data_IF_580215866051
#
_entry.id   IF_580215866051
#
_cell.length_a   1.000
_cell.length_b   1.000
_cell.length_c   1.000
_cell.angle_alpha   90.00
_cell.angle_beta   90.00
_cell.angle_gamma   90.00
#
_symmetry.space_group_name_H-M   'P 1'
#
loop_
_entity.id
_entity.type
_entity.pdbx_description
1 polymer ?
#
# COMPACT_ATOMS: atom_id res chain seq x y z
N UNK A 1 -2.25 41.90 -7.16
CA UNK A 1 -4.11 41.24 -7.44
C UNK A 1 -3.65 40.05 -7.96
N UNK A 2 -3.78 39.16 -7.53
CA UNK A 2 -3.52 37.47 -8.06
C UNK A 2 -4.22 37.12 -7.00
N UNK A 3 -5.41 37.46 -5.51
CA UNK A 3 -6.48 36.37 -5.05
C UNK A 3 -7.45 35.64 -5.80
N UNK A 4 -7.74 36.00 -7.12
CA UNK A 4 -9.41 35.42 -7.35
C UNK A 4 -8.97 33.43 -8.20
N UNK A 5 -7.51 34.03 -8.81
CA UNK A 5 -7.23 32.80 -9.38
C UNK A 5 -6.66 31.41 -8.36
N UNK A 6 -6.27 31.89 -7.09
CA UNK A 6 -6.04 30.88 -6.57
C UNK A 6 -6.93 30.08 -5.56
N UNK A 7 -8.12 30.64 -5.51
CA UNK A 7 -9.66 30.85 -5.13
C UNK A 7 -10.33 29.80 -6.25
N UNK A 8 -10.02 30.39 -7.34
CA UNK A 8 -10.30 29.33 -8.71
C UNK A 8 -10.19 28.10 -8.65
N UNK A 9 -8.85 28.08 -8.46
CA UNK A 9 -7.63 26.32 -8.69
C UNK A 9 -7.98 25.44 -7.53
N UNK A 10 -8.88 26.40 -6.46
CA UNK A 10 -8.81 25.34 -5.16
C UNK A 10 -10.06 25.30 -5.45
N UNK A 11 -10.87 25.55 -5.73
CA UNK A 11 -12.27 25.23 -5.99
C UNK A 11 -12.51 24.42 -7.40
N UNK A 12 -11.53 24.50 -8.55
CA UNK A 12 -11.53 23.53 -9.31
C UNK A 12 -11.10 22.31 -8.95
N UNK A 13 -10.27 22.47 -8.27
CA UNK A 13 -9.69 21.18 -7.53
C UNK A 13 -10.97 20.35 -6.57
N UNK A 14 -11.44 21.04 -5.83
CA UNK A 14 -12.31 20.86 -5.15
C UNK A 14 -13.89 20.36 -5.57
N UNK A 15 -14.16 20.63 -6.79
CA UNK A 15 -15.26 20.53 -7.62
C UNK A 15 -14.54 19.40 -8.82
N UNK A 16 -13.28 19.21 -9.02
CA UNK A 16 -12.97 17.92 -10.15
C UNK A 16 -13.15 17.35 -8.69
N UNK A 17 -12.79 17.18 -7.86
CA UNK A 17 -12.93 15.90 -6.83
C UNK A 17 -14.33 15.20 -5.92
N UNK A 18 -15.40 15.91 -6.51
CA UNK A 18 -16.76 15.78 -5.94
C UNK A 18 -17.42 15.40 -7.27
N UNK A 19 -16.95 15.28 -8.34
CA UNK A 19 -17.10 14.45 -9.75
C UNK A 19 -17.32 13.30 -9.95
N UNK A 20 -16.47 12.68 -9.32
CA UNK A 20 -15.82 11.56 -9.47
C UNK A 20 -16.59 10.50 -8.46
N UNK A 21 -18.01 10.47 -8.59
CA UNK A 21 -18.74 9.78 -7.65
C UNK A 21 -17.43 8.14 -7.90
N UNK A 22 -17.51 7.43 -6.77
CA UNK A 22 -16.97 6.05 -7.13
C UNK A 22 -18.52 5.37 -7.93
N UNK A 23 -17.76 4.60 -8.90
CA UNK A 23 -19.02 3.65 -9.91
C UNK A 23 -18.99 2.73 -8.73
N UNK A 24 -19.91 2.43 -8.52
CA UNK A 24 -20.05 1.45 -7.24
C UNK A 24 -19.56 0.54 -8.36
N UNK A 25 -18.72 -0.78 -7.98
CA UNK A 25 -17.82 -1.64 -8.11
C UNK A 25 -18.44 -2.56 -7.39
N UNK A 26 -19.69 -3.14 -8.81
CA UNK A 26 -20.36 -4.19 -8.32
C UNK A 26 -19.20 -5.67 -8.27
N UNK A 27 -18.04 -5.71 -6.89
CA UNK A 27 -17.84 -6.84 -7.40
C UNK A 27 -18.28 -8.47 -7.15
N UNK A 28 -18.17 -8.96 -8.42
CA UNK A 28 -18.83 -10.38 -8.59
C UNK A 28 -18.86 -11.28 -7.59
N UNK A 29 -19.67 -11.87 -7.41
CA UNK A 29 -20.20 -12.33 -6.22
C UNK A 29 -18.44 -13.58 -5.80
N UNK A 30 -18.50 -13.22 -4.68
CA UNK A 30 -17.21 -14.35 -4.13
C UNK A 30 -17.53 -16.10 -4.69
N UNK A 31 -16.49 -16.26 -5.27
CA UNK A 31 -16.70 -17.86 -5.61
C UNK A 31 -15.37 -18.52 -5.41
N UNK A 32 -15.35 -20.00 -5.22
CA UNK A 32 -14.27 -20.50 -4.80
C UNK A 32 -13.58 -21.15 -6.50
N UNK A 33 -12.01 -21.55 -5.92
CA UNK A 33 -11.52 -21.89 -7.27
C UNK A 33 -11.51 -22.45 -8.38
N UNK A 34 -11.86 -23.86 -7.83
CA UNK A 34 -12.86 -25.31 -8.44
C UNK A 34 -14.62 -25.21 -7.88
N UNK A 35 -14.82 -24.61 -8.64
CA UNK A 35 -16.50 -24.76 -8.47
C UNK A 35 -17.39 -25.92 -9.08
N UNK A 36 -16.82 -26.60 -9.35
CA UNK A 36 -16.82 -28.40 -9.32
C UNK A 36 -16.37 -29.01 -8.56
N UNK A 37 -15.60 -28.60 -7.08
CA UNK A 37 -15.53 -29.34 -6.25
C UNK A 37 -16.16 -29.25 -4.69
N UNK A 38 -16.02 -30.51 -4.29
CA UNK A 38 -17.12 -30.69 -2.81
C UNK A 38 -18.12 -30.67 -2.49
N UNK A 39 -18.67 -29.52 -2.38
CA UNK A 39 -20.53 -28.60 -2.01
C UNK A 39 -21.07 -27.99 -3.27
N UNK A 40 -19.91 -27.88 -4.66
CA UNK A 40 -20.63 -27.60 -5.06
C UNK A 40 -21.43 -28.95 -6.15
N UNK A 41 -20.73 -29.67 -6.11
CA UNK A 41 -20.85 -30.99 -6.30
C UNK A 41 -21.88 -31.53 -5.87
N UNK A 42 -22.21 -32.00 -4.48
CA UNK A 42 -23.25 -32.17 -3.93
C UNK A 42 -24.65 -31.78 -3.99
N UNK A 43 -24.51 -29.97 -4.42
CA UNK A 43 -25.54 -28.99 -4.76
C UNK A 43 -26.07 -29.46 -6.08
N UNK A 44 -25.09 -29.52 -6.60
CA UNK A 44 -25.60 -30.18 -8.30
C UNK A 44 -25.94 -31.44 -8.20
N UNK A 45 -25.88 -32.37 -7.15
CA UNK A 45 -26.70 -33.60 -7.17
C UNK A 45 -27.87 -33.47 -6.85
N UNK A 46 -27.97 -32.53 -5.45
CA UNK A 46 -28.82 -32.47 -5.17
C UNK A 46 -30.72 -31.72 -5.95
N UNK A 47 -30.13 -30.91 -6.69
CA UNK A 47 -30.99 -30.46 -7.95
C UNK A 47 -31.25 -31.26 -8.52
N UNK A 48 -30.36 -32.15 -9.34
CA UNK A 48 -30.95 -33.59 -10.04
C UNK A 48 -31.81 -34.59 -9.32
N UNK A 49 -31.75 -34.45 -7.70
CA UNK A 49 -32.64 -35.52 -7.00
C UNK A 49 -31.93 -36.91 -6.80
N UNK A 50 -30.04 -36.54 -6.87
CA UNK A 50 -29.64 -37.25 -5.88
C UNK A 50 -28.55 -36.99 -4.77
N UNK A 51 -29.21 -37.58 -3.82
CA UNK A 51 -28.29 -37.16 -2.59
C UNK A 51 -26.85 -37.90 -2.76
N UNK A 52 -26.29 -37.18 -2.79
CA UNK A 52 -24.56 -38.02 -2.29
C UNK A 52 -23.80 -36.62 -1.76
N UNK A 53 -22.84 -37.28 -0.96
CA UNK A 53 -21.60 -36.30 0.13
C UNK A 53 -19.87 -36.63 -0.32
N UNK A 54 -19.36 -35.95 -0.34
CA UNK A 54 -18.01 -36.21 -0.86
C UNK A 54 -17.55 -35.91 0.33
N UNK A 55 -16.29 -36.72 0.82
CA UNK A 55 -15.48 -37.18 2.16
C UNK A 55 -14.13 -36.52 1.58
N UNK A 56 -14.01 -36.07 0.46
CA UNK A 56 -12.51 -35.25 -0.04
C UNK A 56 -12.67 -35.15 -1.60
N UNK A 57 -11.93 -34.11 -1.70
CA UNK A 57 -12.26 -33.05 -3.29
C UNK A 57 -10.77 -33.02 -3.28
N UNK A 58 -10.07 -33.33 -4.39
CA UNK A 58 -8.49 -33.23 -4.59
C UNK A 58 -8.60 -32.88 -6.19
N UNK A 59 -7.96 -31.45 -6.61
CA UNK A 59 -7.66 -31.04 -7.97
C UNK A 59 -6.04 -31.03 -8.25
N UNK A 60 -5.97 -31.31 -9.57
CA UNK A 60 -4.90 -31.17 -10.44
C UNK A 60 -4.97 -30.60 -11.30
N UNK A 61 -4.14 -29.02 -11.26
CA UNK A 61 -4.07 -28.45 -12.61
C UNK A 61 -2.44 -29.27 -13.43
N UNK A 62 -2.71 -29.45 -14.79
CA UNK A 62 -1.46 -29.43 -15.17
C UNK A 62 -0.98 -28.17 -16.17
N UNK A 63 -0.62 -27.24 -16.14
CA UNK A 63 -0.70 -26.10 -16.86
C UNK A 63 0.61 -26.86 -18.57
N UNK A 64 0.16 -26.21 -19.26
CA UNK A 64 0.83 -26.58 -21.09
C UNK A 64 1.80 -25.03 -20.95
N UNK A 65 2.57 -25.43 -21.79
CA UNK A 65 3.54 -24.53 -22.72
C UNK A 65 2.70 -23.65 -22.88
N UNK A 66 2.08 -23.70 -23.97
CA UNK A 66 0.85 -22.45 -24.69
C UNK A 66 0.08 -21.39 -23.23
N UNK A 67 0.07 -21.38 -22.18
CA UNK A 67 -0.66 -20.65 -21.56
C UNK A 67 -2.40 -21.85 -20.54
N UNK A 68 -2.43 -22.66 -21.73
CA UNK A 68 -3.97 -23.32 -21.05
C UNK A 68 -3.25 -24.59 -19.68
N UNK A 69 -4.13 -24.56 -19.26
CA UNK A 69 -4.60 -25.58 -18.37
C UNK A 69 -5.26 -26.77 -18.55
N UNK A 70 -5.11 -27.85 -17.90
CA UNK A 70 -5.94 -29.49 -17.69
C UNK A 70 -5.83 -29.50 -16.11
N UNK A 71 -6.96 -29.16 -15.86
CA UNK A 71 -7.47 -29.72 -14.96
C UNK A 71 -8.17 -30.85 -14.41
N UNK A 72 -7.85 -31.65 -13.15
CA UNK A 72 -8.55 -33.20 -12.97
C UNK A 72 -8.95 -33.13 -11.49
N UNK A 73 -10.34 -33.10 -11.54
CA UNK A 73 -11.12 -33.10 -10.04
C UNK A 73 -10.90 -34.20 -9.75
N UNK A 74 -10.73 -35.02 -8.96
CA UNK A 74 -11.20 -36.19 -8.07
C UNK A 74 -11.99 -36.03 -6.99
N UNK A 75 -13.84 -36.50 -6.85
CA UNK A 75 -14.32 -36.40 -5.98
C UNK A 75 -14.22 -37.56 -5.26
N UNK A 76 -14.05 -37.98 -4.13
CA UNK A 76 -14.45 -38.64 -3.45
C UNK A 76 -15.73 -39.21 -2.42
N UNK A 77 -17.07 -40.11 -3.34
CA UNK A 77 -18.00 -40.54 -2.67
C UNK A 77 -18.57 -41.43 -1.96
N UNK A 78 -18.84 -40.83 -0.65
CA UNK A 78 -19.73 -41.80 0.66
C UNK A 78 -20.04 -42.81 0.17
N UNK A 79 -21.25 -42.40 -0.60
CA UNK A 79 -22.68 -43.55 -0.61
C UNK A 79 -22.21 -44.59 -2.25
N UNK A 80 -22.28 -45.89 -1.97
CA UNK A 80 -21.56 -46.85 -2.94
C UNK A 80 -22.95 -45.82 -4.01
N UNK A 81 -24.33 -46.37 -3.89
CA UNK A 81 -25.45 -46.40 -4.37
C UNK A 81 -25.46 -45.15 -5.44
N UNK A 82 -25.24 -43.86 -4.89
CA UNK A 82 -25.07 -42.49 -5.62
C UNK A 82 -23.74 -43.03 -6.79
N UNK A 83 -22.82 -43.41 -6.42
CA UNK A 83 -21.52 -44.02 -6.96
C UNK A 83 -22.05 -44.75 -8.29
N UNK A 84 -23.06 -46.07 -8.02
CA UNK A 84 -22.98 -46.92 -8.84
C UNK A 84 -24.31 -46.14 -9.61
N UNK A 85 -25.37 -45.41 -9.09
CA UNK A 85 -26.10 -44.81 -10.14
C UNK A 85 -25.24 -43.34 -11.33
N UNK A 86 -24.29 -42.74 -10.53
CA UNK A 86 -23.82 -41.79 -11.35
C UNK A 86 -22.76 -42.80 -12.17
N UNK A 87 -22.01 -43.76 -12.16
CA UNK A 87 -21.02 -44.55 -13.16
C UNK A 87 -22.25 -45.35 -14.45
N UNK A 88 -23.39 -45.14 -13.88
CA UNK A 88 -24.92 -46.10 -15.19
C UNK A 88 -25.28 -45.33 -15.94
N UNK A 89 -25.48 -43.38 -15.28
CA UNK A 89 -25.81 -42.78 -15.82
C UNK A 89 -25.31 -41.97 -16.29
N UNK A 90 -25.22 -41.68 -17.32
CA UNK A 90 -23.76 -40.60 -18.27
C UNK A 90 -24.84 -39.23 -18.31
N UNK A 91 -26.18 -39.31 -18.17
CA UNK A 91 -26.63 -37.74 -18.68
C UNK A 91 -26.72 -37.28 -17.34
N UNK A 92 -26.87 -37.92 -16.26
CA UNK A 92 -27.04 -37.70 -14.93
C UNK A 92 -25.71 -36.82 -14.84
N UNK A 93 -24.67 -37.53 -15.09
CA UNK A 93 -23.07 -37.30 -14.75
C UNK A 93 -22.88 -36.11 -15.57
N UNK A 94 -23.06 -36.04 -16.82
CA UNK A 94 -23.26 -35.00 -17.28
C UNK A 94 -23.46 -33.47 -16.53
N UNK A 95 -24.97 -33.49 -16.57
CA UNK A 95 -25.69 -32.77 -15.71
C UNK A 95 -25.08 -32.06 -14.32
N UNK A 96 -24.56 -32.82 -13.92
CA UNK A 96 -23.71 -32.49 -12.10
C UNK A 96 -22.65 -31.90 -12.14
N UNK A 97 -22.39 -32.01 -13.89
CA UNK A 97 -20.62 -31.37 -13.40
C UNK A 97 -20.96 -29.95 -14.56
N UNK A 98 -20.67 -29.09 -14.29
CA UNK A 98 -21.41 -27.92 -15.30
C UNK A 98 -20.06 -27.75 -16.76
N UNK A 99 -20.32 -26.81 -17.04
CA UNK A 99 -19.91 -26.80 -18.26
C UNK A 99 -19.41 -27.27 -19.81
N UNK A 100 -18.89 -26.38 -20.77
CA UNK A 100 -18.88 -27.48 -22.09
C UNK A 100 -18.61 -28.65 -22.50
N UNK A 101 -19.89 -30.04 -22.80
CA UNK A 101 -19.27 -31.16 -22.99
C UNK A 101 -18.54 -31.29 -24.19
N UNK A 102 -17.86 -30.09 -24.73
CA UNK A 102 -16.45 -30.56 -25.78
C UNK A 102 -15.37 -30.36 -25.01
N UNK A 103 -14.98 -29.77 -24.09
CA UNK A 103 -14.04 -29.27 -23.36
C UNK A 103 -13.71 -30.29 -21.97
N UNK A 104 -15.01 -31.27 -21.45
CA UNK A 104 -14.70 -31.88 -20.67
C UNK A 104 -14.88 -33.43 -20.60
N UNK A 105 -14.27 -34.16 -19.86
CA UNK A 105 -14.82 -35.51 -19.69
C UNK A 105 -15.25 -35.95 -18.23
N UNK A 106 -16.12 -36.80 -18.00
CA UNK A 106 -16.58 -37.36 -16.25
C UNK A 106 -16.57 -39.17 -16.67
N UNK A 107 -15.77 -39.31 -15.70
CA UNK A 107 -16.36 -40.69 -14.99
C UNK A 107 -16.75 -41.46 -13.74
N UNK A 108 -16.65 -42.42 -13.04
CA UNK A 108 -16.57 -42.85 -11.74
C UNK A 108 -15.76 -43.65 -12.20
N UNK A 109 -14.52 -43.65 -11.09
CA UNK A 109 -13.62 -44.70 -11.12
C UNK A 109 -14.11 -46.31 -9.88
N UNK A 110 -13.75 -47.30 -10.29
CA UNK A 110 -13.93 -48.51 -9.17
C UNK A 110 -14.19 -47.92 -7.53
N UNK A 111 -13.23 -47.09 -7.74
CA UNK A 111 -13.54 -46.55 -6.22
C UNK A 111 -14.28 -45.94 -5.70
N UNK A 112 -15.26 -45.29 -6.67
CA UNK A 112 -16.36 -44.56 -6.37
C UNK A 112 -16.08 -43.07 -6.33
N UNK A 113 -14.73 -42.74 -7.07
CA UNK A 113 -14.39 -41.43 -7.37
C UNK A 113 -15.02 -40.86 -8.63
N UNK A 114 -15.77 -39.45 -8.52
CA UNK A 114 -15.93 -39.22 -9.75
C UNK A 114 -15.07 -38.32 -10.17
N UNK A 115 -13.97 -38.11 -11.24
CA UNK A 115 -13.20 -37.78 -11.72
C UNK A 115 -13.71 -36.99 -12.74
N UNK A 116 -13.69 -35.55 -13.21
CA UNK A 116 -13.88 -35.09 -14.28
C UNK A 116 -12.84 -34.52 -14.46
N UNK A 117 -12.35 -34.60 -15.87
CA UNK A 117 -11.40 -33.45 -16.71
C UNK A 117 -12.02 -32.44 -17.37
N UNK A 118 -11.68 -31.48 -17.59
CA UNK A 118 -11.75 -29.62 -18.08
C UNK A 118 -10.58 -29.31 -18.31
N UNK A 119 -10.75 -28.74 -19.76
CA UNK A 119 -9.37 -27.62 -19.74
C UNK A 119 -10.01 -26.07 -19.77
N UNK A 120 -9.00 -25.48 -19.36
CA UNK A 120 -8.92 -23.89 -19.68
C UNK A 120 -8.24 -23.43 -20.24
N UNK A 121 -8.59 -22.23 -21.64
CA UNK A 121 -8.06 -22.07 -22.58
C UNK A 121 -7.02 -21.12 -21.97
N UNK A 122 -7.20 -20.35 -20.98
CA UNK A 122 -6.36 -19.30 -20.26
C UNK A 122 -6.26 -19.16 -18.64
N UNK A 123 -5.56 -20.22 -18.41
CA UNK A 123 -4.77 -20.51 -17.40
C UNK A 123 -3.90 -19.29 -16.38
N UNK A 124 -2.89 -19.87 -17.86
CA UNK A 124 -1.44 -18.46 -17.65
C UNK A 124 -1.39 -18.13 -18.94
N UNK A 125 -0.39 -16.64 -18.59
CA UNK A 125 0.12 -15.54 -19.84
C UNK A 125 1.17 -15.95 -20.29
N UNK A 126 1.65 -16.34 -21.26
CA UNK A 126 3.16 -15.62 -21.40
C UNK A 126 3.59 -14.33 -21.55
N UNK A 127 4.80 -14.10 -21.16
CA UNK A 127 5.91 -13.16 -20.36
C UNK A 127 7.18 -13.11 -20.67
N UNK A 128 7.85 -11.91 -20.41
CA UNK A 128 9.35 -12.41 -20.94
C UNK A 128 9.94 -13.29 -20.72
N UNK A 129 11.34 -13.67 -21.59
CA UNK A 129 11.68 -14.72 -21.64
C UNK A 129 11.48 -16.00 -21.67
N UNK A 130 9.92 -16.63 -22.62
CA UNK A 130 9.33 -17.60 -22.17
C UNK A 130 9.17 -17.97 -21.01
N UNK A 131 8.27 -16.97 -19.74
CA UNK A 131 8.02 -17.33 -18.91
C UNK A 131 6.69 -17.45 -18.55
N UNK A 132 5.63 -18.36 -18.23
CA UNK A 132 4.04 -18.14 -18.20
C UNK A 132 3.60 -17.77 -16.82
N UNK A 133 3.17 -16.66 -16.34
CA UNK A 133 1.84 -16.23 -15.31
C UNK A 133 1.19 -16.58 -15.08
N UNK A 134 0.50 -17.06 -13.77
CA UNK A 134 -0.87 -17.50 -13.90
C UNK A 134 -1.54 -16.47 -13.00
N UNK A 135 -2.29 -15.42 -13.15
CA UNK A 135 -3.50 -14.64 -12.14
C UNK A 135 -4.62 -14.91 -11.89
N UNK A 136 -4.51 -16.50 -11.63
CA UNK A 136 -5.80 -17.09 -10.91
C UNK A 136 -6.35 -17.24 -10.02
N UNK A 137 -5.16 -16.82 -9.06
CA UNK A 137 -4.78 -16.68 -7.62
C UNK A 137 -5.09 -14.91 -6.84
N UNK A 138 -5.74 -14.24 -8.07
CA UNK A 138 -5.65 -12.44 -7.85
C UNK A 138 -6.99 -12.25 -8.13
N UNK A 139 -7.66 -11.39 -7.09
CA UNK A 139 -8.88 -10.89 -7.39
C UNK A 139 -8.61 -9.42 -7.76
N UNK A 140 -7.64 -8.72 -7.48
CA UNK A 140 -7.48 -7.65 -7.98
C UNK A 140 -7.04 -6.90 -9.45
N UNK A 141 -7.00 -8.21 -10.27
CA UNK A 141 -6.39 -7.87 -11.63
C UNK A 141 -7.35 -8.37 -12.63
N UNK A 142 -8.54 -8.88 -11.90
CA UNK A 142 -9.92 -9.04 -12.75
C UNK A 142 -10.08 -11.07 -13.20
N UNK A 143 -9.22 -11.63 -12.57
CA UNK A 143 -9.33 -13.17 -12.46
C UNK A 143 -10.18 -14.08 -11.65
N UNK A 144 -11.14 -13.27 -10.75
CA UNK A 144 -11.59 -14.03 -9.85
C UNK A 144 -12.25 -13.43 -8.47
N UNK A 145 -13.72 -13.28 -7.77
CA UNK A 145 -13.70 -13.30 -6.41
C UNK A 145 -13.85 -14.11 -5.74
N UNK A 146 -12.43 -14.51 -4.83
CA UNK A 146 -12.10 -16.07 -4.59
C UNK A 146 -12.78 -16.08 -2.86
N UNK A 147 -13.22 -16.95 -3.19
CA UNK A 147 -13.70 -17.53 -1.77
C UNK A 147 -13.17 -18.74 -1.17
N UNK A 148 -12.08 -19.12 -1.58
CA UNK A 148 -10.60 -20.29 -0.50
C UNK A 148 -10.96 -21.29 -2.14
N UNK A 149 -10.46 -22.57 -1.68
CA UNK A 149 -9.59 -23.96 -2.71
C UNK A 149 -11.21 -24.31 -3.29
N UNK A 150 -12.16 -24.27 -2.49
CA UNK A 150 -13.64 -25.25 -3.06
C UNK A 150 -13.32 -27.08 -3.12
N UNK A 151 -11.96 -27.21 -2.48
CA UNK A 151 -11.60 -28.63 -2.23
C UNK A 151 -10.18 -28.52 -1.38
N UNK A 152 -10.59 -29.86 -1.22
CA UNK A 152 -9.20 -30.42 -0.03
C UNK A 152 -7.92 -29.95 0.07
N UNK A 153 -7.28 -30.10 -1.38
CA UNK A 153 -6.31 -30.69 -1.95
C UNK A 153 -6.47 -29.75 -3.31
N UNK A 154 -5.94 -28.49 -3.35
CA UNK A 154 -5.16 -27.98 -4.77
C UNK A 154 -3.80 -28.56 -5.17
N UNK A 155 -2.98 -28.86 -6.48
CA UNK A 155 -2.06 -29.54 -6.78
C UNK A 155 -2.01 -28.54 -8.18
N UNK A 156 -0.82 -27.44 -8.29
CA UNK A 156 -0.33 -27.03 -9.89
C UNK A 156 0.72 -27.40 -10.39
N UNK A 157 1.01 -27.94 -11.33
CA UNK A 157 1.56 -28.58 -12.01
C UNK A 157 2.53 -27.83 -13.01
N UNK A 158 3.91 -27.87 -13.07
CA UNK A 158 4.28 -26.73 -13.75
C UNK A 158 4.68 -27.22 -15.72
N UNK A 159 4.45 -26.77 -16.92
CA UNK A 159 4.89 -27.61 -17.69
C UNK A 159 5.90 -28.17 -18.12
N UNK A 160 6.01 -28.65 -19.21
CA UNK A 160 7.65 -29.45 -19.23
C UNK A 160 8.73 -28.72 -19.45
N UNK A 161 9.52 -28.75 -19.08
CA UNK A 161 10.72 -27.58 -19.01
C UNK A 161 10.58 -26.56 -18.52
N UNK A 162 9.72 -26.47 -17.74
CA UNK A 162 9.31 -25.44 -16.47
C UNK A 162 9.45 -25.36 -14.97
N UNK A 163 9.94 -24.85 -14.26
CA UNK A 163 9.96 -24.95 -12.67
C UNK A 163 9.06 -23.86 -12.32
N UNK A 164 8.54 -23.75 -11.02
CA UNK A 164 7.44 -22.54 -10.25
C UNK A 164 8.75 -21.69 -9.63
N UNK A 165 8.56 -20.55 -10.43
CA UNK A 165 9.22 -19.20 -9.61
C UNK A 165 8.80 -18.72 -8.65
N UNK A 166 7.53 -17.80 -9.11
CA UNK A 166 6.89 -17.55 -7.70
C UNK A 166 5.64 -18.04 -7.22
N UNK A 167 4.70 -18.75 -6.05
CA UNK A 167 4.10 -19.70 -5.79
C UNK A 167 3.17 -18.95 -4.84
N UNK A 168 2.09 -19.40 -4.48
CA UNK A 168 0.92 -18.56 -3.22
C UNK A 168 1.60 -19.00 -1.60
N UNK A 169 1.77 -17.98 -1.06
CA UNK A 169 2.13 -18.12 0.26
C UNK A 169 1.45 -19.15 1.10
N UNK A 170 1.91 -20.17 2.10
CA UNK A 170 1.24 -21.21 2.42
C UNK A 170 1.53 -22.39 1.88
N UNK A 171 1.82 -22.62 0.07
CA UNK A 171 1.86 -23.80 -0.11
C UNK A 171 3.14 -24.47 -0.14
N UNK A 172 2.84 -25.80 -0.80
CA UNK A 172 4.06 -26.70 -0.07
C UNK A 172 4.85 -27.28 -1.75
N UNK A 173 5.82 -26.70 -2.23
CA UNK A 173 6.67 -27.05 -3.16
C UNK A 173 7.26 -28.11 -3.43
N UNK A 174 7.63 -29.11 -4.59
CA UNK A 174 8.19 -29.87 -4.81
C UNK A 174 9.64 -29.14 -4.82
N UNK A 175 10.31 -30.80 -4.36
CA UNK A 175 11.78 -30.41 -4.46
C UNK A 175 12.85 -29.67 -5.45
N UNK A 176 11.96 -30.62 -6.75
CA UNK A 176 12.22 -30.24 -8.21
C UNK A 176 11.37 -28.85 -8.77
N UNK A 177 10.91 -28.38 -7.86
CA UNK A 177 9.87 -27.02 -7.80
C UNK A 177 8.82 -26.89 -9.32
N UNK A 178 8.36 -28.37 -9.54
CA UNK A 178 7.74 -29.12 -10.53
C UNK A 178 6.46 -28.66 -10.27
N UNK A 179 6.33 -28.95 -8.67
CA UNK A 179 4.44 -28.82 -7.82
C UNK A 179 4.60 -28.02 -7.24
N UNK A 180 3.34 -27.20 -6.96
CA UNK A 180 3.22 -26.65 -5.16
C UNK A 180 1.62 -27.18 -5.25
N UNK A 181 1.34 -27.46 -4.16
CA UNK A 181 0.21 -28.31 -3.33
C UNK A 181 -0.20 -27.42 -2.28
N UNK A 182 -1.22 -26.53 -2.39
CA UNK A 182 -2.60 -25.96 -1.42
C UNK A 182 -3.61 -26.81 -0.48
N UNK A 183 -3.34 -26.44 0.80
CA UNK A 183 -4.57 -27.00 1.38
C UNK A 183 -5.78 -26.47 1.93
N UNK A 184 -5.38 -24.69 2.12
CA UNK A 184 -5.86 -23.68 2.13
C UNK A 184 -6.11 -22.47 1.64
N UNK A 185 -6.41 -22.03 1.61
CA UNK A 185 -6.44 -20.66 0.50
C UNK A 185 -7.21 -19.54 1.67
N UNK A 186 -6.59 -18.63 2.19
CA UNK A 186 -7.02 -17.33 3.02
C UNK A 186 -7.09 -15.72 2.00
N UNK A 187 -7.75 -15.22 3.07
CA UNK A 187 -7.87 -13.44 1.84
C UNK A 187 -6.27 -13.32 2.43
N UNK A 188 -5.38 -13.79 3.57
CA UNK A 188 -3.96 -13.37 2.98
C UNK A 188 -2.82 -13.86 1.70
N UNK A 189 -3.31 -14.73 1.51
CA UNK A 189 -2.61 -15.11 0.23
C UNK A 189 -3.49 -14.77 -1.37
N UNK A 190 -4.59 -14.35 -1.32
CA UNK A 190 -5.24 -13.44 -2.23
C UNK A 190 -4.11 -12.36 -2.59
N UNK A 191 -4.10 -12.65 -4.13
CA UNK A 191 -3.65 -11.36 -5.00
C UNK A 191 -1.90 -11.88 -5.09
N UNK A 192 -1.35 -12.96 -4.61
CA UNK A 192 -0.28 -13.95 -5.00
C UNK A 192 -0.27 -14.30 -6.62
N UNK A 193 0.98 -14.22 -7.31
CA UNK A 193 1.04 -14.52 -8.48
C UNK A 193 1.28 -16.34 -8.98
N UNK A 194 1.61 -17.11 -9.50
CA UNK A 194 2.05 -18.35 -9.84
C UNK A 194 2.83 -17.76 -11.17
N UNK A 195 4.54 -17.92 -11.20
CA UNK A 195 4.96 -17.64 -12.36
C UNK A 195 5.76 -19.26 -13.00
N UNK A 196 5.57 -19.45 -13.90
CA UNK A 196 6.46 -20.41 -14.75
C UNK A 196 8.10 -19.85 -15.26
N UNK A 197 8.74 -20.59 -15.02
CA UNK A 197 10.18 -20.02 -15.20
C UNK A 197 11.04 -21.31 -16.30
N UNK A 198 11.78 -21.34 -17.56
CA UNK A 198 12.04 -22.25 -17.93
C UNK A 198 13.40 -23.19 -16.82
N UNK A 199 13.80 -24.09 -16.56
CA UNK A 199 14.50 -25.12 -16.20
C UNK A 199 15.95 -24.55 -16.30
N UNK A 200 16.16 -24.71 -17.35
CA UNK A 200 17.84 -23.94 -17.55
C UNK A 200 18.05 -22.42 -17.72
N UNK A 201 17.11 -21.66 -17.28
CA UNK A 201 17.31 -20.30 -17.38
C UNK A 201 18.39 -19.61 -16.19
N UNK A 202 19.55 -19.28 -16.58
CA UNK A 202 20.58 -19.04 -15.44
C UNK A 202 20.14 -17.85 -14.41
N UNK A 203 18.87 -16.73 -15.24
CA UNK A 203 18.74 -15.72 -14.58
C UNK A 203 16.98 -16.02 -13.68
N UNK A 204 16.61 -17.49 -13.76
CA UNK A 204 15.11 -17.92 -13.14
C UNK A 204 14.63 -17.04 -12.11
N UNK A 205 15.69 -16.78 -11.05
CA UNK A 205 15.08 -15.81 -9.39
C UNK A 205 14.78 -14.74 -9.59
N UNK A 206 15.45 -14.22 -11.08
CA UNK A 206 15.58 -12.44 -11.12
C UNK A 206 13.83 -12.45 -12.75
N UNK A 207 13.64 -13.54 -13.06
CA UNK A 207 12.92 -13.09 -14.32
C UNK A 207 11.09 -13.38 -13.20
N UNK A 208 10.77 -14.30 -12.80
CA UNK A 208 9.92 -14.34 -11.45
C UNK A 208 9.33 -12.60 -11.25
N UNK A 209 10.40 -12.05 -10.44
CA UNK A 209 9.67 -10.48 -9.91
C UNK A 209 9.66 -9.23 -11.26
N UNK A 210 10.58 -9.83 -12.29
CA UNK A 210 10.34 -8.49 -13.75
C UNK A 210 9.38 -8.95 -14.34
N UNK A 211 8.58 -10.52 -14.14
CA UNK A 211 7.36 -10.82 -14.67
C UNK A 211 5.87 -10.33 -14.14
N UNK A 212 6.27 -10.16 -13.11
CA UNK A 212 5.07 -9.24 -12.22
C UNK A 212 5.43 -8.23 -12.42
N UNK A 213 6.25 -7.47 -12.40
CA UNK A 213 6.56 -6.08 -12.19
C UNK A 213 6.28 -5.52 -13.77
N UNK A 214 6.59 -6.25 -14.95
CA UNK A 214 5.78 -5.74 -16.40
C UNK A 214 3.89 -5.40 -16.15
N UNK A 215 3.20 -6.27 -15.30
CA UNK A 215 2.06 -6.54 -15.33
C UNK A 215 1.33 -5.15 -13.83
N UNK A 216 1.76 -5.41 -13.13
CA UNK A 216 1.82 -4.53 -12.06
C UNK A 216 2.40 -3.22 -12.37
N UNK A 217 3.34 -2.83 -13.25
CA UNK A 217 4.31 -1.89 -13.49
C UNK A 217 3.08 -0.53 -13.93
N UNK A 218 2.62 -0.83 -15.05
CA UNK A 218 1.15 0.19 -14.91
C UNK A 218 0.72 1.03 -14.04
N UNK A 219 0.33 -0.31 -13.41
CA UNK A 219 0.00 0.16 -12.28
C UNK A 219 -0.04 0.77 -11.35
N UNK A 220 1.29 0.52 -10.44
CA UNK A 220 2.35 1.16 -9.70
C UNK A 220 2.39 2.18 -10.32
N UNK A 221 2.68 2.48 -11.02
CA UNK A 221 3.33 3.63 -12.05
C UNK A 221 2.41 5.39 -11.95
N UNK A 222 0.63 4.53 -12.19
CA UNK A 222 -0.19 5.40 -11.91
C UNK A 222 -0.58 5.83 -10.39
N UNK A 223 -0.46 4.47 -9.45
CA UNK A 223 -0.68 4.44 -7.77
C UNK A 223 0.10 5.57 -7.32
N UNK A 224 1.98 5.30 -7.77
CA UNK A 224 2.63 6.19 -7.71
C UNK A 224 2.51 7.46 -7.90
N UNK A 225 1.85 7.93 -9.04
CA UNK A 225 1.69 9.18 -9.24
C UNK A 225 0.55 9.90 -8.67
N UNK A 226 -0.52 9.43 -8.04
CA UNK A 226 -1.80 9.46 -8.07
C UNK A 226 -1.32 9.61 -6.26
N UNK A 227 -1.13 8.65 -5.36
CA UNK A 227 -1.25 8.55 -4.28
C UNK A 227 0.11 9.26 -3.32
N UNK A 228 1.49 9.28 -4.48
CA UNK A 228 2.97 9.67 -3.95
C UNK A 228 2.48 11.31 -4.36
N UNK A 229 2.64 11.14 -5.70
CA UNK A 229 3.09 11.89 -6.62
C UNK A 229 2.18 13.15 -6.48
N UNK A 230 1.07 13.57 -6.49
CA UNK A 230 0.18 14.49 -6.40
C UNK A 230 0.24 14.68 -5.30
N UNK A 231 -0.01 14.64 -3.42
CA UNK A 231 0.11 14.72 -2.66
C UNK A 231 1.44 15.45 -2.33
N UNK A 232 2.92 14.82 -2.88
CA UNK A 232 3.75 15.24 -3.01
C UNK A 232 4.29 17.09 -3.29
N UNK A 233 3.23 16.49 -5.11
CA UNK A 233 3.70 17.94 -5.33
C UNK A 233 2.72 19.28 -4.71
N UNK A 234 1.61 18.48 -4.10
CA UNK A 234 0.73 19.80 -3.29
C UNK A 234 1.51 20.23 -2.16
N UNK A 235 2.07 19.52 -1.61
CA UNK A 235 2.87 19.71 -0.12
C UNK A 235 4.20 20.74 -0.87
N UNK A 236 4.65 20.05 -1.97
CA UNK A 236 6.26 20.89 -2.50
C UNK A 236 5.12 22.40 -2.94
N UNK A 237 4.34 22.89 -3.54
CA UNK A 237 3.90 24.05 -3.77
C UNK A 237 3.94 24.95 -2.65
N UNK A 238 3.26 24.26 -1.37
CA UNK A 238 2.82 24.81 -0.20
C UNK A 238 4.19 25.54 0.40
N UNK A 239 5.18 24.40 0.60
CA UNK A 239 6.03 24.91 1.30
C UNK A 239 7.24 25.57 0.30
N UNK A 240 7.17 25.55 -0.87
CA UNK A 240 7.80 26.90 -2.18
C UNK A 240 6.95 28.26 -1.66
N UNK A 241 5.63 28.39 -1.62
CA UNK A 241 4.84 29.29 -1.51
C UNK A 241 5.03 29.72 -0.49
N UNK A 242 5.58 29.44 0.98
CA UNK A 242 5.39 29.99 1.97
C UNK A 242 7.09 30.41 2.06
N UNK A 243 7.94 29.24 0.98
CA UNK A 243 9.70 30.29 1.47
C UNK A 243 9.35 31.07 0.26
N UNK A 244 9.03 31.27 -0.77
CA UNK A 244 8.52 32.81 -1.36
C UNK A 244 8.19 33.63 -0.95
N UNK A 245 7.05 33.30 0.06
CA UNK A 245 6.25 34.58 0.55
C UNK A 245 7.54 34.97 1.68
N UNK A 246 8.23 34.24 2.48
CA UNK A 246 9.26 34.55 3.17
C UNK A 246 10.73 35.56 2.63
N UNK A 247 11.02 34.69 1.69
CA UNK A 247 11.70 36.05 0.64
C UNK A 247 11.03 37.42 0.46
N UNK A 248 10.40 37.11 0.11
CA UNK A 248 9.29 38.38 -0.11
C UNK A 248 9.27 39.49 0.83
N UNK A 249 8.58 39.00 2.27
CA UNK A 249 8.55 39.91 2.83
C UNK A 249 9.72 40.53 3.81
N UNK A 250 11.23 39.79 3.47
CA UNK A 250 11.98 39.67 3.95
C UNK A 250 12.80 40.69 3.20
N UNK A 251 13.20 41.03 2.02
CA UNK A 251 13.49 42.01 1.21
C UNK A 251 12.43 43.20 0.92
N UNK A 252 11.21 43.41 1.50
CA UNK A 252 10.40 44.50 1.40
C UNK A 252 10.30 44.93 2.79
N UNK A 253 10.62 44.32 3.71
CA UNK A 253 9.99 45.20 5.16
C UNK A 253 11.39 45.25 6.26
N UNK A 254 11.95 44.06 5.97
CA UNK A 254 12.93 44.58 6.87
C UNK A 254 12.75 43.67 8.42
N UNK A 255 10.78 43.63 8.43
CA UNK A 255 10.90 43.09 10.01
C UNK A 255 11.19 41.77 10.73
N UNK A 256 11.34 40.75 9.53
CA UNK A 256 11.97 39.68 9.81
C UNK A 256 12.86 39.25 10.84
N UNK A 257 13.55 41.03 11.11
CA UNK A 257 14.34 40.48 12.55
C UNK A 257 13.98 40.91 13.93
N UNK A 258 13.08 41.65 13.73
CA UNK A 258 12.06 41.55 14.73
C UNK A 258 11.14 40.31 15.11
N UNK A 259 11.10 39.41 14.50
CA UNK A 259 10.04 38.28 14.57
C UNK A 259 11.11 37.18 15.18
N UNK A 260 12.51 37.48 14.36
CA UNK A 260 13.56 36.25 15.17
C UNK A 260 13.93 36.48 17.09
N UNK A 261 13.41 37.11 17.88
CA UNK A 261 14.00 37.43 19.57
C UNK A 261 12.41 36.54 19.57
N UNK A 262 11.10 36.55 19.38
CA UNK A 262 9.84 35.59 19.43
C UNK A 262 9.91 33.86 18.97
N UNK A 263 10.82 33.56 18.17
CA UNK A 263 11.05 32.46 17.31
C UNK A 263 10.50 30.84 18.26
N UNK A 264 11.59 31.28 19.39
CA UNK A 264 11.35 29.91 20.53
C UNK A 264 10.72 30.05 21.24
N UNK A 265 10.27 30.79 21.66
CA UNK A 265 9.39 31.11 23.05
C UNK A 265 7.88 30.60 22.00
N UNK A 266 7.96 31.11 20.50
CA UNK A 266 6.59 30.65 20.12
C UNK A 266 6.06 29.42 20.02
N UNK A 267 7.38 28.87 19.30
CA UNK A 267 7.13 27.32 18.82
C UNK A 267 7.29 26.04 20.54
N UNK A 268 7.80 26.57 21.49
CA UNK A 268 7.90 26.75 22.91
C UNK A 268 5.83 26.29 23.61
N UNK A 269 5.60 27.67 23.04
CA UNK A 269 4.20 27.71 23.51
C UNK A 269 2.99 26.74 22.74
N UNK A 270 3.50 26.68 21.27
CA UNK A 270 2.88 25.65 20.46
C UNK A 270 3.21 24.53 20.82
N UNK A 271 4.20 23.55 21.05
CA UNK A 271 4.57 22.79 21.16
C UNK A 271 4.16 22.09 22.73
N UNK A 272 4.06 22.91 23.73
CA UNK A 272 2.79 22.87 24.91
C UNK A 272 1.79 22.81 24.80
N UNK A 273 1.07 23.59 23.75
CA UNK A 273 -0.56 23.48 23.90
C UNK A 273 -0.69 22.28 23.06
N UNK A 274 0.05 21.64 21.50
CA UNK A 274 -0.03 20.43 21.08
C UNK A 274 0.14 19.25 21.87
N UNK A 275 1.05 19.46 23.52
CA UNK A 275 1.48 18.41 24.47
C UNK A 275 -0.21 18.51 25.36
N UNK A 276 -0.59 19.10 25.61
CA UNK A 276 -1.84 19.27 26.66
C UNK A 276 -2.72 19.11 25.63
N UNK A 277 -3.65 19.61 24.62
CA UNK A 277 -4.57 19.30 23.84
C UNK A 277 -5.48 17.58 23.83
N UNK A 278 -4.13 16.28 23.49
CA UNK A 278 -4.12 15.46 23.28
C UNK A 278 -4.44 14.59 24.93
N UNK A 279 -4.17 15.26 26.10
CA UNK A 279 -4.39 15.01 27.74
C UNK A 279 -5.58 15.46 28.23
N UNK A 280 -5.81 16.25 26.94
CA UNK A 280 -7.48 17.32 27.86
C UNK A 280 -8.76 16.22 26.90
N UNK A 281 -8.53 16.19 25.45
CA UNK A 281 -9.09 15.32 24.73
C UNK A 281 -9.32 14.23 25.27
N UNK A 282 -8.73 13.42 25.90
CA UNK A 282 -9.04 11.68 26.53
C UNK A 282 -9.52 11.19 26.02
N UNK A 283 -9.13 10.95 24.69
CA UNK A 283 -9.94 9.32 24.03
C UNK A 283 -11.40 10.09 23.43
N UNK A 284 -11.97 10.88 23.33
CA UNK A 284 -13.26 11.61 23.58
C UNK A 284 -13.82 11.12 22.18
N UNK A 285 -12.59 12.11 21.35
CA UNK A 285 -13.52 11.80 19.77
C UNK A 285 -13.34 10.60 19.10
N UNK A 286 -12.91 9.07 19.29
CA UNK A 286 -12.96 7.83 19.02
C UNK A 286 -12.52 7.68 17.57
N UNK A 287 -11.34 8.60 17.29
CA UNK A 287 -10.59 8.77 16.47
C UNK A 287 -9.28 8.23 16.83
N UNK A 288 -9.13 6.76 17.18
CA UNK A 288 -8.16 6.63 17.82
C UNK A 288 -7.05 6.23 16.67
N UNK A 289 -5.53 7.23 17.08
CA UNK A 289 -4.42 7.01 16.20
C UNK A 289 -3.79 8.64 15.98
N UNK A 290 -4.37 9.44 15.88
CA UNK A 290 -3.87 11.12 15.50
C UNK A 290 -2.96 11.33 17.35
N UNK A 291 -3.50 11.04 18.46
CA UNK A 291 -3.37 11.78 19.64
C UNK A 291 -1.46 11.38 20.33
N UNK A 292 -1.16 9.76 19.70
CA UNK A 292 0.47 9.78 19.60
C UNK A 292 0.85 11.10 19.09
N UNK A 293 0.76 10.78 18.01
CA UNK A 293 1.72 11.44 16.69
C UNK A 293 1.13 13.40 17.12
N UNK A 294 0.56 13.74 17.64
CA UNK A 294 0.43 15.25 17.86
C UNK A 294 1.05 15.59 19.19
N UNK A 295 1.13 14.26 20.42
CA UNK A 295 1.68 14.33 21.74
C UNK A 295 3.07 14.46 21.27
N UNK A 296 3.97 13.67 20.50
CA UNK A 296 5.12 13.63 19.97
C UNK A 296 5.46 14.93 19.49
N UNK A 297 4.69 15.25 18.57
CA UNK A 297 5.19 16.69 17.78
C UNK A 297 5.19 18.01 18.63
N UNK A 298 3.96 17.84 19.69
CA UNK A 298 4.45 18.40 20.84
C UNK A 298 5.71 18.97 21.84
N UNK A 299 5.62 17.21 22.16
CA UNK A 299 7.34 17.44 22.42
C UNK A 299 8.65 17.39 21.88
N UNK A 300 8.74 17.35 20.47
CA UNK A 300 9.35 17.58 19.84
C UNK A 300 9.98 19.34 19.57
N UNK A 301 8.59 19.66 19.32
CA UNK A 301 8.37 21.45 19.18
C UNK A 301 9.09 22.32 20.34
N UNK A 302 8.64 21.98 21.60
CA UNK A 302 8.72 21.95 22.92
C UNK A 302 10.51 22.34 23.32
N UNK A 303 10.92 21.09 22.61
CA UNK A 303 12.42 20.96 22.53
C UNK A 303 13.22 21.44 21.99
N UNK A 304 12.62 21.67 20.36
CA UNK A 304 13.46 22.62 19.83
C UNK A 304 13.16 24.26 19.85
N UNK A 305 11.91 24.51 20.78
CA UNK A 305 11.76 25.79 21.25
C UNK A 305 12.95 26.51 22.14
N UNK A 306 12.95 25.91 23.24
CA UNK A 306 14.66 25.05 24.17
C UNK A 306 15.98 25.02 23.66
N UNK A 307 15.30 24.60 22.83
CA UNK A 307 17.28 24.46 22.47
C UNK A 307 17.74 25.34 21.47
N UNK A 308 16.77 26.12 20.99
CA UNK A 308 17.06 27.65 19.89
C UNK A 308 16.78 28.72 20.91
N UNK A 309 15.88 28.72 22.11
CA UNK A 309 16.40 29.91 22.98
C UNK A 309 17.53 29.90 23.72
N UNK A 310 18.23 28.96 23.66
CA UNK A 310 19.98 28.81 24.30
C UNK A 310 20.61 29.75 23.17
N UNK A 311 21.45 30.86 23.46
CA UNK A 311 22.00 31.91 23.00
C UNK A 311 23.35 31.16 22.01
N UNK A 312 23.64 30.50 22.38
CA UNK A 312 25.10 29.72 21.43
C UNK A 312 24.49 28.78 20.56
N UNK A 313 23.60 28.15 20.31
CA UNK A 313 22.86 27.31 19.20
C UNK A 313 22.79 28.02 17.86
N UNK A 314 22.18 29.14 18.14
CA UNK A 314 22.91 29.98 16.73
C UNK A 314 24.14 30.42 15.93
N UNK A 315 24.69 30.49 16.82
CA UNK A 315 26.31 31.09 15.99
C UNK A 315 27.02 30.32 15.57
N UNK A 316 26.76 28.97 16.22
CA UNK A 316 27.09 27.79 14.99
C UNK A 316 25.85 27.21 14.20
N UNK A 317 25.23 27.74 13.64
CA UNK A 317 24.77 26.78 12.72
C UNK A 317 24.81 26.82 11.10
N UNK A 318 25.23 25.32 10.81
CA UNK A 318 25.43 25.37 9.56
C UNK A 318 24.68 23.96 8.98
N UNK A 319 24.40 23.87 8.02
CA UNK A 319 22.81 22.93 7.33
C UNK A 319 22.94 21.78 7.78
N UNK A 320 24.20 21.23 8.05
CA UNK A 320 24.84 19.72 8.89
C UNK A 320 24.41 19.54 10.41
N UNK A 321 24.42 20.86 11.08
CA UNK A 321 23.86 20.75 12.19
C UNK A 321 22.82 21.23 12.68
N UNK A 322 22.24 22.21 11.45
CA UNK A 322 20.30 22.04 11.78
C UNK A 322 20.06 21.10 11.62
N UNK A 323 20.67 20.13 10.41
CA UNK A 323 19.59 19.12 10.16
C UNK A 323 20.17 17.54 11.30
N UNK A 324 21.41 17.34 11.74
CA UNK A 324 21.22 16.26 12.63
C UNK A 324 20.73 17.20 14.08
N UNK A 325 20.11 18.48 14.22
CA UNK A 325 19.51 18.69 15.42
C UNK A 325 18.23 18.50 15.13
N UNK A 326 17.43 18.57 13.89
CA UNK A 326 16.43 18.24 13.32
C UNK A 326 15.77 16.54 13.07
N UNK A 327 16.49 15.74 13.14
CA UNK A 327 16.79 14.53 13.26
C UNK A 327 16.44 13.76 14.69
N UNK A 328 17.75 14.88 15.77
CA UNK A 328 17.27 14.41 16.85
C UNK A 328 16.13 14.91 17.63
N UNK A 329 15.67 16.03 17.58
CA UNK A 329 13.79 16.10 17.49
C UNK A 329 12.83 15.42 17.30
N UNK A 330 13.28 15.41 15.78
CA UNK A 330 12.40 14.20 15.08
C UNK A 330 12.82 13.08 15.82
N UNK A 331 13.54 11.93 16.30
CA UNK A 331 13.63 10.97 17.07
C UNK A 331 13.09 11.32 18.42
N UNK A 332 13.66 12.62 19.37
CA UNK A 332 12.98 12.69 20.38
C UNK A 332 11.04 12.76 20.24
N UNK A 333 10.42 13.20 19.48
CA UNK A 333 9.46 13.35 19.09
C UNK A 333 8.41 12.02 18.80
N UNK A 334 9.23 10.83 18.20
CA UNK A 334 8.97 9.62 17.74
C UNK A 334 8.92 8.86 18.54
N UNK A 335 10.02 9.01 19.85
CA UNK A 335 9.91 8.49 21.38
C UNK A 335 8.92 8.36 22.07
N UNK A 336 8.57 9.98 22.18
CA UNK A 336 7.31 10.57 22.77
C UNK A 336 5.64 10.10 22.54
N UNK A 337 6.37 10.18 21.11
CA UNK A 337 4.61 9.72 20.34
C UNK A 337 4.84 8.17 20.70
N UNK A 338 5.79 7.49 20.73
CA UNK A 338 5.45 5.70 21.36
C UNK A 338 5.20 5.89 23.00
N UNK A 339 5.58 6.71 23.89
CA UNK A 339 5.27 6.89 25.46
C UNK A 339 3.98 7.40 25.41
N UNK A 340 3.70 8.55 24.31
CA UNK A 340 2.24 8.85 24.57
C UNK A 340 1.37 7.90 24.22
N UNK A 341 1.57 6.80 23.00
CA UNK A 341 0.43 5.74 22.53
C UNK A 341 0.47 4.85 23.80
N UNK A 342 1.26 4.43 24.59
CA UNK A 342 1.50 3.49 25.57
C UNK A 342 -0.16 4.40 26.87
N UNK A 343 0.31 5.89 26.61
CA UNK A 343 -0.75 6.24 27.61
C UNK A 343 -1.87 6.21 27.40
N UNK A 344 -2.67 6.84 26.49
CA UNK A 344 -3.82 6.26 25.48
C UNK A 344 -3.97 4.59 24.93
N UNK A 345 -4.10 4.23 25.27
CA UNK A 345 -3.79 2.93 25.26
C UNK A 345 -3.80 2.09 24.17
N UNK A 346 -2.89 2.13 23.45
CA UNK A 346 -2.61 1.98 21.79
C UNK A 346 -1.62 0.78 21.61
N UNK A 347 -1.97 -0.04 20.94
CA UNK A 347 -1.02 -1.70 21.11
C UNK A 347 -0.18 -1.95 20.31
N UNK A 348 1.05 -1.82 20.80
CA UNK A 348 2.33 -2.35 19.91
C UNK A 348 3.31 -1.67 19.35
N UNK A 349 4.83 -1.21 20.37
CA UNK A 349 5.92 -0.14 19.72
C UNK A 349 6.03 -0.14 18.35
N UNK A 350 5.95 -0.99 17.83
CA UNK A 350 6.14 -0.99 15.82
C UNK A 350 4.89 -0.13 15.52
N UNK A 351 3.77 -0.68 15.69
CA UNK A 351 2.32 0.13 15.38
C UNK A 351 2.36 2.01 15.75
N UNK A 352 3.19 1.98 16.85
CA UNK A 352 3.20 3.64 16.82
C UNK A 352 4.10 4.23 16.98
N UNK A 353 5.19 3.67 16.14
CA UNK A 353 6.44 3.91 15.11
C UNK A 353 5.83 4.31 14.05
N UNK A 354 5.03 3.15 13.15
CA UNK A 354 4.93 3.41 11.93
C UNK A 354 3.61 4.07 11.72
N UNK A 355 2.89 4.21 13.26
CA UNK A 355 1.76 5.76 12.92
C UNK A 355 2.25 6.97 13.21
N UNK A 356 3.34 7.03 13.42
CA UNK A 356 3.74 8.53 14.35
C UNK A 356 5.18 8.87 13.20
N UNK A 357 5.76 7.86 12.37
CA UNK A 357 6.87 8.87 11.98
C UNK A 357 6.46 9.60 10.40
N UNK A 358 5.04 8.91 10.05
CA UNK A 358 4.50 9.79 8.72
C UNK A 358 4.79 11.63 9.13
N UNK A 359 4.21 11.49 10.14
CA UNK A 359 3.87 12.81 10.81
C UNK A 359 5.16 13.47 11.13
N UNK A 360 6.06 13.24 12.00
CA UNK A 360 6.97 13.90 12.74
C UNK A 360 8.09 13.99 11.93
N UNK A 361 8.39 13.40 10.95
CA UNK A 361 9.52 13.35 9.84
C UNK A 361 9.53 14.57 8.92
N UNK A 362 7.91 15.04 8.27
CA UNK A 362 8.04 15.82 7.34
C UNK A 362 8.20 17.14 8.04
N UNK A 363 6.93 17.00 9.49
CA UNK A 363 7.18 18.30 9.92
C UNK A 363 8.85 18.63 10.66
N UNK A 364 9.75 18.28 10.60
CA UNK A 364 10.61 18.49 11.22
C UNK A 364 11.80 19.14 10.46
N UNK A 365 11.49 18.31 9.19
CA UNK A 365 12.46 18.25 8.29
C UNK A 365 12.38 20.13 7.52
N UNK A 366 11.06 20.31 7.89
CA UNK A 366 11.13 21.79 7.63
C UNK A 366 11.99 22.65 7.77
N UNK A 367 12.54 22.36 9.25
CA UNK A 367 13.48 22.89 10.01
C UNK A 367 15.11 23.53 9.09
N UNK A 368 15.74 22.34 8.59
CA UNK A 368 16.86 22.21 7.66
C UNK A 368 16.26 22.83 6.34
N UNK A 369 14.91 22.26 5.85
CA UNK A 369 14.31 23.26 4.63
C UNK A 369 14.10 24.81 4.76
N UNK A 370 13.99 25.20 5.83
CA UNK A 370 13.47 26.52 5.66
C UNK A 370 14.97 27.62 6.18
N UNK A 371 15.98 26.66 6.72
CA UNK A 371 17.11 27.30 7.28
C UNK A 371 18.23 27.49 5.27
N UNK A 372 18.03 26.38 4.41
CA UNK A 372 18.40 26.27 2.98
C UNK A 372 17.82 27.42 2.28
N UNK A 373 16.33 28.07 2.53
CA UNK A 373 15.79 28.88 2.07
C UNK A 373 16.37 29.70 1.98
N UNK A 374 16.54 30.34 3.41
CA UNK A 374 17.06 31.56 4.29
C UNK A 374 18.50 31.79 3.67
N UNK A 375 19.26 30.62 3.14
CA UNK A 375 20.47 31.13 2.42
C UNK A 375 20.73 31.35 0.99
N UNK A 376 19.73 31.17 0.61
CA UNK A 376 18.97 31.51 -1.18
C UNK A 376 18.56 29.88 -1.58
N UNK A 377 19.26 28.97 -1.39
CA UNK A 377 19.27 27.86 -1.45
C UNK A 377 17.85 27.08 -2.06
N UNK A 378 16.64 27.69 -2.23
CA UNK A 378 15.55 27.26 -2.18
C UNK A 378 14.95 25.91 -2.59
N UNK A 379 15.91 25.66 -3.97
CA UNK A 379 15.84 24.03 -4.82
C UNK A 379 16.18 23.25 -3.47
N UNK A 380 17.38 23.18 -3.00
CA UNK A 380 17.68 22.24 -1.94
C UNK A 380 16.43 22.25 -0.54
N UNK A 381 16.33 23.50 -0.09
CA UNK A 381 15.27 23.37 1.08
C UNK A 381 13.62 22.87 0.42
N UNK A 382 13.28 23.32 -0.68
CA UNK A 382 11.81 22.39 -1.37
C UNK A 382 12.25 21.12 -1.68
N UNK A 383 13.43 20.72 -2.02
CA UNK A 383 13.59 19.26 -1.89
C UNK A 383 14.04 18.33 -0.79
N UNK A 384 14.52 18.92 0.17
CA UNK A 384 14.62 18.21 1.48
C UNK A 384 13.35 18.20 1.51
N UNK A 385 12.40 19.11 2.23
CA UNK A 385 11.16 19.22 2.44
C UNK A 385 9.87 18.21 1.79
N UNK A 386 9.91 17.90 0.24
CA UNK A 386 9.50 17.34 -0.54
C UNK A 386 10.00 15.94 0.02
N UNK A 387 11.29 15.47 -0.17
CA UNK A 387 11.61 14.10 -0.06
C UNK A 387 11.61 13.31 1.24
N UNK A 388 11.13 14.37 2.58
CA UNK A 388 10.97 14.04 3.71
C UNK A 388 9.58 13.52 3.74
N UNK A 389 8.81 14.21 3.21
CA UNK A 389 7.13 14.12 2.69
C UNK A 389 6.88 12.93 2.09
N UNK A 390 7.69 12.44 1.14
CA UNK A 390 7.26 11.87 -0.10
C UNK A 390 7.69 10.32 0.65
N UNK A 391 9.02 10.11 1.33
CA UNK A 391 8.96 8.95 1.59
C UNK A 391 8.14 7.98 2.83
N UNK A 392 7.56 8.93 3.71
CA UNK A 392 6.53 8.12 4.49
C UNK A 392 5.47 7.62 3.82
N UNK A 393 4.92 8.78 2.79
CA UNK A 393 3.75 8.48 2.23
C UNK A 393 3.59 7.61 1.19
N UNK A 394 5.07 6.50 0.54
CA UNK A 394 5.44 5.78 -0.18
C UNK A 394 5.89 4.78 0.33
N UNK A 395 5.85 4.70 1.97
CA UNK A 395 5.69 3.40 2.49
C UNK A 395 4.22 3.08 3.16
N UNK A 396 3.71 3.76 3.02
CA UNK A 396 2.03 3.26 2.88
C UNK A 396 1.04 3.40 2.03
N UNK A 397 1.37 3.52 0.68
CA UNK A 397 0.92 3.72 -0.32
C UNK A 397 0.69 2.36 -1.15
N UNK A 398 -0.39 1.85 -1.35
CA UNK A 398 -0.81 0.31 -1.64
C UNK A 398 -0.37 0.68 -3.50
N UNK A 399 1.21 0.67 -3.86
CA UNK A 399 1.42 0.85 -5.26
C UNK A 399 1.08 -0.32 -6.44
N UNK A 400 1.41 -1.39 -5.51
CA UNK A 400 0.90 -2.88 -6.29
C UNK A 400 -0.91 -2.89 -6.36
N UNK A 401 -1.90 -2.40 -5.55
CA UNK A 401 -3.24 -2.96 -5.51
C UNK A 401 -3.73 -2.11 -6.29
N UNK A 402 -4.66 -2.71 -7.06
CA UNK A 402 -5.91 -2.06 -8.08
C UNK A 402 -6.69 -0.46 -7.44
N UNK A 403 -6.52 0.57 -8.23
CA UNK A 403 -7.31 1.63 -7.86
C UNK A 403 -8.60 1.45 -7.39
N UNK A 404 -8.98 0.74 -6.28
CA UNK A 404 -10.58 0.44 -5.46
C UNK A 404 -11.10 1.64 -5.34
N UNK A 405 -12.65 1.63 -5.80
CA UNK A 405 -13.45 2.98 -5.14
C UNK A 405 -12.99 4.23 -4.11
N UNK A 406 -12.08 3.51 -3.25
CA UNK A 406 -11.68 4.28 -1.96
C UNK A 406 -10.47 4.91 -2.48
N UNK A 407 -9.68 5.07 -3.51
CA UNK A 407 -8.75 5.79 -4.35
C UNK A 407 -9.01 7.13 -3.54
N UNK A 408 -10.14 7.48 -4.75
CA UNK A 408 -10.11 8.94 -4.58
C UNK A 408 -10.13 9.75 -3.07
N UNK A 409 -10.65 8.76 -2.66
CA UNK A 409 -11.34 8.94 -0.45
C UNK A 409 -9.64 9.42 -0.19
N UNK A 410 -8.81 8.04 -0.15
CA UNK A 410 -7.00 8.75 0.06
C UNK A 410 -6.92 9.29 -0.45
N UNK A 411 -6.50 9.77 -1.58
CA UNK A 411 -6.07 10.84 -2.44
C UNK A 411 -6.61 12.21 -1.67
N UNK A 412 -7.33 12.66 -1.34
CA UNK A 412 -8.28 13.86 -1.22
C UNK A 412 -7.40 13.70 0.93
N UNK A 413 -7.39 12.56 1.29
CA UNK A 413 -6.77 12.48 2.42
C UNK A 413 -5.56 12.40 2.64
N UNK A 414 -4.73 12.28 1.94
CA UNK A 414 -3.49 12.86 1.32
C UNK A 414 -2.91 13.71 1.39
N UNK A 415 -4.34 14.66 0.27
CA UNK A 415 -4.08 16.31 0.23
C UNK A 415 -4.18 16.75 1.35
N UNK A 416 -5.43 16.53 2.21
CA UNK A 416 -5.11 17.38 3.68
C UNK A 416 -3.98 16.72 4.54
N UNK A 417 -3.76 15.87 4.59
CA UNK A 417 -2.00 15.11 5.64
C UNK A 417 -1.21 16.47 4.68
N UNK A 418 -0.87 16.61 3.86
CA UNK A 418 -0.03 17.50 2.88
C UNK A 418 -0.25 18.64 3.48
N UNK A 419 -1.20 19.03 3.56
CA UNK A 419 -1.92 20.89 4.33
C UNK A 419 -2.00 20.64 5.47
N UNK A 420 -1.84 19.87 6.13
CA UNK A 420 -1.86 19.68 7.52
C UNK A 420 -0.15 20.00 7.88
N UNK A 421 0.72 19.38 7.23
CA UNK A 421 2.03 18.25 7.81
C UNK A 421 2.83 20.38 7.44
N UNK A 422 1.93 21.16 6.29
CA UNK A 422 3.07 22.06 5.63
C UNK A 422 2.18 23.32 6.46
N UNK A 423 0.90 23.30 7.44
CA UNK A 423 0.75 24.30 8.37
C UNK A 423 1.37 24.19 9.37
N UNK A 424 1.32 22.94 10.08
CA UNK A 424 1.90 22.61 11.35
C UNK A 424 3.73 22.62 11.52
N UNK A 425 4.37 22.87 10.27
CA UNK A 425 5.50 22.84 9.97
C UNK A 425 5.93 24.40 9.20
N UNK A 426 5.47 25.05 9.06
CA UNK A 426 5.36 26.33 8.53
C UNK A 426 6.16 27.46 9.71
N UNK A 427 5.93 27.25 11.07
CA UNK A 427 6.95 27.88 11.93
C UNK A 427 8.51 27.54 11.73
N UNK A 428 8.29 25.79 11.69
CA UNK A 428 9.82 25.60 11.61
C UNK A 428 10.51 25.98 11.04
N UNK A 429 9.76 26.01 9.47
CA UNK A 429 10.53 26.52 7.67
C UNK A 429 10.91 27.93 8.39
N UNK A 430 10.22 28.81 8.62
CA UNK A 430 10.32 30.29 9.56
C UNK A 430 11.58 30.33 10.51
N UNK A 431 11.63 29.73 11.37
CA UNK A 431 12.70 29.64 12.28
C UNK A 431 13.94 29.34 11.80
N UNK A 432 13.79 28.02 10.68
CA UNK A 432 14.91 27.10 9.43
C UNK A 432 15.40 28.82 8.86
N UNK A 433 14.72 29.76 8.11
CA UNK A 433 15.02 30.79 7.68
C UNK A 433 15.49 31.68 8.43
N UNK A 434 15.34 32.34 9.72
CA UNK A 434 15.80 33.13 10.47
C UNK A 434 17.36 32.84 10.82
N UNK A 435 17.27 31.54 10.96
CA UNK A 435 18.93 31.11 11.49
C UNK A 435 20.19 31.15 10.63
N UNK A 436 19.79 31.82 9.17
CA UNK A 436 20.76 31.53 8.07
C UNK A 436 20.98 33.07 7.96
N UNK A 437 20.34 34.29 8.78
CA UNK A 437 20.33 35.28 8.95
C UNK A 437 21.47 36.00 9.59
N UNK A 438 22.33 35.09 10.41
CA UNK A 438 22.93 35.98 11.28
C UNK A 438 24.44 35.72 10.81
N UNK A 439 24.50 35.12 9.43
CA UNK A 439 26.31 34.86 8.22
C UNK A 439 26.21 35.69 7.17
N UNK A 440 25.29 36.53 7.05
CA UNK A 440 25.49 37.65 6.07
C UNK A 440 27.06 38.26 6.26
N UNK A 441 28.25 38.13 5.56
CA UNK A 441 29.19 38.76 5.78
C UNK A 441 28.74 40.32 5.32
N UNK A 442 29.73 41.65 6.47
CA UNK A 442 29.73 42.63 5.54
C UNK A 442 30.11 43.01 4.44
N UNK A 443 29.01 43.20 3.68
CA UNK A 443 29.20 43.41 2.15
C UNK A 443 30.53 44.64 2.13
N UNK A 444 31.94 44.27 1.90
CA UNK A 444 32.97 45.31 1.64
C UNK A 444 32.65 46.15 0.78
N UNK A 445 32.57 47.27 1.18
CA UNK A 445 31.84 48.70 0.92
C UNK A 445 33.45 48.75 -0.20
N UNK A 446 33.18 48.80 -1.42
CA UNK A 446 33.81 49.37 -2.54
C UNK A 446 33.38 50.79 -3.20
#
# INVERSE_FOLDING_TARGET
MNRPVWVALLCAVLIATSLAAPAADARPPPRELCGFCGENVESAAAEHGLDLTVERSTVTVHVHDNGSATWVVRNRIAEDAAATRLRTNDSLREAIVPGDPSERSSNIADSGTLVTRHTESEFAEESVAGTLRSGAFTEGYGYRNLAGLGADELTVVAPEGMRLGWTVSGSTVSEDRTRMTLTEFTDADEGDFVTFVPEDSTFGAVLSPIVVAEKLGPVAALNFGVFVGLPTALFATLVAGVAGAVSWLSTRTGRFEQVEGYVGTGLLAVGVLAVVFPLLSGSMLGIGGFDAPVFGIGVGLAAAGLALSATDARKHATFRTVLAGAVGVACLAAAAAIGGAALFGAFGVTTALLSSLPFVAPVFALLPAGYAVGRGERTLGVATATLAFALPVLSWSPLTAPMAGMALLAVFLAGIYAVAIAVLGAPLLLVGASLSGGQRSPATGR
#
